data_IF_945806145047
#
_entry.id   IF_945806145047
#
_cell.length_a   1.000
_cell.length_b   1.000
_cell.length_c   1.000
_cell.angle_alpha   90.00
_cell.angle_beta   90.00
_cell.angle_gamma   90.00
#
_symmetry.space_group_name_H-M   'P 1'
#
loop_
_entity.id
_entity.type
_entity.pdbx_description
1 polymer ?
#
# COMPACT_ATOMS: atom_id res chain seq x y z
N UNK A 1 -14.15 12.53 -17.21
CA UNK A 1 -12.76 11.85 -16.65
C UNK A 1 -11.82 11.14 -17.76
N UNK A 2 -10.70 11.65 -17.81
CA UNK A 2 -9.88 11.11 -18.63
C UNK A 2 -9.10 10.05 -18.40
N UNK A 3 -9.36 8.60 -18.88
CA UNK A 3 -8.44 7.48 -18.61
C UNK A 3 -6.83 7.48 -19.33
N UNK A 4 -5.82 6.91 -19.10
CA UNK A 4 -4.61 6.93 -20.33
C UNK A 4 -3.92 5.56 -19.29
N UNK A 5 -4.56 4.89 -19.98
CA UNK A 5 -4.01 3.31 -19.56
C UNK A 5 -2.25 2.84 -20.41
N UNK A 6 -1.52 1.84 -19.71
CA UNK A 6 -0.46 1.39 -20.17
C UNK A 6 0.65 2.60 -20.34
N UNK A 7 0.69 3.44 -19.78
CA UNK A 7 2.18 4.17 -19.91
C UNK A 7 3.03 3.26 -19.17
N UNK A 8 4.08 3.65 -20.15
CA UNK A 8 5.31 2.95 -19.83
C UNK A 8 6.56 3.91 -19.14
N UNK A 9 6.22 3.39 -17.71
CA UNK A 9 7.28 4.46 -16.71
C UNK A 9 8.83 3.85 -16.51
N UNK A 10 9.27 2.54 -16.39
CA UNK A 10 10.28 2.42 -16.90
C UNK A 10 10.14 1.36 -17.87
N UNK A 11 11.01 1.74 -19.18
CA UNK A 11 11.18 0.89 -20.10
C UNK A 11 12.40 -0.58 -19.82
N UNK A 12 12.95 -0.21 -19.04
CA UNK A 12 13.74 -1.69 -18.66
C UNK A 12 13.20 -2.57 -18.04
N UNK A 13 12.29 -2.04 -17.28
CA UNK A 13 11.27 -3.89 -16.88
C UNK A 13 9.64 -3.85 -17.53
N UNK A 14 9.63 -3.11 -18.59
CA UNK A 14 8.62 -2.87 -19.16
C UNK A 14 7.17 -2.72 -18.07
N UNK A 15 7.61 -1.91 -17.19
CA UNK A 15 6.34 -1.27 -16.09
C UNK A 15 5.79 -0.05 -16.52
N UNK A 16 4.30 -0.36 -16.56
CA UNK A 16 3.25 0.60 -17.33
C UNK A 16 2.72 0.93 -15.98
N UNK A 17 1.77 2.05 -16.19
CA UNK A 17 0.90 2.74 -15.27
C UNK A 17 -0.41 3.02 -15.79
N UNK A 18 -1.39 3.38 -15.46
CA UNK A 18 -2.56 3.99 -16.08
C UNK A 18 -2.89 5.41 -15.11
N UNK A 19 -3.04 6.66 -15.82
CA UNK A 19 -3.62 7.83 -15.37
C UNK A 19 -4.71 7.90 -15.40
N UNK A 20 -5.92 8.78 -14.39
CA UNK A 20 -7.49 8.83 -14.15
C UNK A 20 -7.04 10.59 -13.98
N UNK A 21 -7.71 10.93 -14.78
CA UNK A 21 -7.45 12.55 -14.99
C UNK A 21 -8.75 13.03 -14.77
N UNK A 22 -8.76 14.26 -13.83
CA UNK A 22 -10.45 15.00 -13.37
C UNK A 22 -10.66 16.19 -14.94
N UNK A 23 -11.67 16.02 -14.74
CA UNK A 23 -12.11 17.18 -16.01
C UNK A 23 -12.16 18.47 -15.69
N UNK A 24 -11.14 18.82 -14.43
CA UNK A 24 -11.39 20.28 -13.39
C UNK A 24 -9.21 19.95 -13.56
N UNK A 25 -9.04 20.95 -12.96
CA UNK A 25 -7.61 20.76 -12.13
C UNK A 25 -7.13 20.30 -11.11
N UNK A 26 -5.83 19.31 -10.95
CA UNK A 26 -6.34 18.49 -10.21
C UNK A 26 -6.03 19.41 -8.71
N UNK A 27 -6.75 19.06 -7.63
CA UNK A 27 -6.23 19.59 -5.87
C UNK A 27 -5.29 19.48 -5.61
N UNK A 28 -4.75 17.47 -5.97
CA UNK A 28 -3.61 16.85 -5.48
C UNK A 28 -3.27 15.71 -6.24
N UNK A 29 -2.39 15.09 -6.58
CA UNK A 29 -2.28 13.98 -6.86
C UNK A 29 -2.17 12.57 -5.93
N UNK A 30 -2.60 11.77 -6.40
CA UNK A 30 -2.73 10.36 -5.53
C UNK A 30 -1.83 9.01 -6.48
N UNK A 31 -0.73 8.81 -5.80
CA UNK A 31 -0.40 7.49 -6.10
C UNK A 31 -0.98 6.32 -5.57
N UNK A 32 -1.33 5.63 -6.44
CA UNK A 32 -2.87 4.71 -5.94
C UNK A 32 -2.56 3.20 -5.92
N UNK A 33 -1.45 2.21 -5.15
CA UNK A 33 -1.12 1.27 -5.12
C UNK A 33 -1.52 0.02 -5.08
N UNK A 34 -1.67 -1.24 -5.57
CA UNK A 34 -2.53 -2.93 -5.91
C UNK A 34 -1.85 -2.99 -4.67
N UNK A 35 -2.57 -3.86 -4.06
CA UNK A 35 -2.12 -5.48 -3.29
C UNK A 35 -2.00 -6.24 -4.43
N UNK A 36 -1.80 -7.29 -3.32
CA UNK A 36 -2.17 -8.75 -3.78
C UNK A 36 -0.40 -9.69 -3.52
N UNK A 37 0.02 -9.38 -1.75
CA UNK A 37 1.00 -10.38 -1.24
C UNK A 37 2.54 -10.16 -2.17
N UNK A 38 2.43 -9.12 -2.88
CA UNK A 38 3.40 -8.78 -3.82
C UNK A 38 3.79 -9.68 -4.65
N UNK A 39 2.58 -10.97 -4.95
CA UNK A 39 3.00 -11.91 -6.00
C UNK A 39 2.14 -11.94 -6.89
N UNK A 40 0.97 -10.94 -6.31
CA UNK A 40 -0.05 -10.81 -7.52
C UNK A 40 -0.56 -9.60 -7.77
N UNK A 41 -1.28 -9.38 -8.38
CA UNK A 41 -2.32 -8.24 -8.59
C UNK A 41 -1.95 -7.31 -10.13
N UNK A 42 -2.27 -6.55 -10.52
CA UNK A 42 -2.57 -5.40 -11.30
C UNK A 42 -2.97 -4.50 -11.43
N UNK A 43 -2.35 -3.02 -11.90
CA UNK A 43 -3.23 -1.67 -11.87
C UNK A 43 -4.38 -1.34 -11.98
N UNK A 44 -5.09 -2.38 -13.41
CA UNK A 44 -5.99 -2.62 -13.66
C UNK A 44 -7.63 -2.58 -12.31
N UNK A 45 -7.19 -3.61 -11.23
CA UNK A 45 -7.66 -3.71 -10.20
C UNK A 45 -8.39 -2.28 -9.36
N UNK A 46 -7.31 -1.20 -9.43
CA UNK A 46 -7.19 0.00 -8.78
C UNK A 46 -8.50 1.18 -9.89
N UNK A 47 -8.99 0.41 -11.03
CA UNK A 47 -10.07 1.63 -11.70
C UNK A 47 -11.16 2.14 -10.68
N UNK A 48 -11.44 1.22 -10.37
CA UNK A 48 -13.04 1.73 -8.97
C UNK A 48 -12.29 2.67 -8.21
N UNK A 49 -11.74 2.29 -7.56
CA UNK A 49 -11.17 3.20 -6.37
C UNK A 49 -10.43 4.81 -6.99
N UNK A 50 -9.79 4.66 -8.28
CA UNK A 50 -9.30 5.52 -9.11
C UNK A 50 -10.50 6.35 -9.33
N UNK A 51 -11.53 6.36 -9.81
CA UNK A 51 -12.80 6.55 -10.00
C UNK A 51 -13.33 7.92 -8.97
N UNK A 52 -13.25 7.40 -7.79
CA UNK A 52 -13.57 7.63 -6.30
C UNK A 52 -12.93 9.08 -6.12
N UNK A 53 -11.49 8.82 -5.93
CA UNK A 53 -10.77 10.08 -6.18
C UNK A 53 -10.80 10.77 -7.10
N UNK A 54 -10.91 10.88 -8.07
CA UNK A 54 -11.08 12.05 -9.53
C UNK A 54 -12.02 12.48 -9.33
N UNK A 55 -13.54 11.94 -8.71
CA UNK A 55 -14.49 12.40 -8.42
C UNK A 55 -13.85 13.72 -7.27
N UNK A 56 -13.88 13.39 -6.74
CA UNK A 56 -13.08 14.13 -5.37
C UNK A 56 -12.32 15.42 -5.89
N UNK A 57 -11.13 15.23 -7.25
CA UNK A 57 -10.37 15.93 -7.58
C UNK A 57 -8.86 15.72 -8.01
N UNK A 58 -9.09 14.72 -7.49
CA UNK A 58 -7.40 14.43 -7.40
C UNK A 58 -6.98 13.64 -9.04
N UNK A 59 -5.65 14.06 -9.25
CA UNK A 59 -5.13 13.39 -10.74
C UNK A 59 -4.42 11.85 -10.01
N UNK A 60 -4.84 10.77 -10.41
CA UNK A 60 -4.76 9.60 -9.66
C UNK A 60 -3.64 8.75 -10.71
N UNK A 61 -2.82 8.21 -9.80
CA UNK A 61 -1.24 7.57 -10.84
C UNK A 61 -1.49 6.05 -10.30
N UNK A 62 -1.94 5.08 -10.76
CA UNK A 62 -1.48 3.77 -10.81
C UNK A 62 -0.95 2.81 -11.38
N UNK A 63 0.35 2.62 -10.68
CA UNK A 63 1.59 1.88 -11.16
C UNK A 63 1.47 0.33 -10.91
N UNK A 64 2.04 -0.31 -12.05
CA UNK A 64 2.52 -1.64 -11.62
C UNK A 64 3.92 -1.83 -11.33
N UNK A 65 4.02 -3.03 -10.28
CA UNK A 65 5.52 -2.91 -10.18
C UNK A 65 5.96 -4.36 -10.05
N UNK A 66 6.91 -4.90 -10.00
CA UNK A 66 7.49 -6.43 -10.32
C UNK A 66 6.69 -7.19 -8.91
N UNK A 67 6.94 -8.65 -9.14
CA UNK A 67 6.06 -9.44 -8.10
C UNK A 67 7.32 -10.20 -8.06
N UNK A 68 7.21 -10.83 -6.84
CA UNK A 68 8.13 -12.42 -5.97
C UNK A 68 6.95 -12.98 -6.62
N UNK A 69 8.08 -14.23 -7.14
CA UNK A 69 9.05 -14.96 -6.73
C UNK A 69 10.09 -14.41 -7.41
N UNK A 70 10.29 -14.20 -8.72
CA UNK A 70 10.57 -13.50 -9.86
C UNK A 70 11.21 -12.16 -9.48
N UNK A 71 10.54 -11.32 -8.72
CA UNK A 71 11.57 -10.13 -8.69
C UNK A 71 11.58 -10.09 -6.84
N UNK A 72 12.32 -10.19 -6.41
CA UNK A 72 12.17 -10.01 -4.52
C UNK A 72 12.08 -8.76 -4.44
N UNK A 73 11.87 -8.27 -2.82
CA UNK A 73 12.35 -7.21 -2.30
C UNK A 73 13.91 -6.84 -2.95
N UNK A 74 14.06 -5.48 -3.17
CA UNK A 74 13.51 -4.27 -3.02
C UNK A 74 12.70 -3.99 -4.42
N UNK A 75 12.27 -5.42 -5.24
CA UNK A 75 12.41 -4.76 -6.54
C UNK A 75 10.92 -3.88 -6.70
N UNK A 76 9.79 -4.56 -6.23
CA UNK A 76 8.77 -3.75 -6.16
C UNK A 76 8.91 -2.42 -5.44
N UNK A 77 9.66 -1.90 -4.43
CA UNK A 77 9.40 -0.89 -3.63
C UNK A 77 10.68 -0.18 -4.72
N UNK A 78 11.29 -0.56 -5.42
CA UNK A 78 12.19 0.36 -6.54
C UNK A 78 11.41 0.70 -7.53
N UNK A 79 10.33 -0.23 -7.50
CA UNK A 79 9.19 0.47 -9.39
C UNK A 79 8.67 1.80 -8.40
N UNK A 80 7.81 1.35 -7.39
CA UNK A 80 6.83 2.51 -6.87
C UNK A 80 7.79 3.51 -6.47
N UNK A 81 8.79 3.36 -6.04
CA UNK A 81 10.07 4.92 -6.08
C UNK A 81 10.16 5.58 -7.44
N UNK A 82 10.31 4.64 -8.59
CA UNK A 82 10.43 4.67 -9.51
C UNK A 82 9.23 5.46 -10.35
N UNK A 83 7.73 4.89 -9.73
CA UNK A 83 6.43 5.64 -10.60
C UNK A 83 6.34 6.47 -9.54
N UNK A 84 6.66 7.16 -8.61
CA UNK A 84 6.46 8.39 -7.60
C UNK A 84 7.26 9.21 -8.62
N UNK A 85 9.14 8.99 -8.83
CA UNK A 85 9.94 9.77 -9.28
C UNK A 85 9.12 10.09 -10.83
N UNK A 86 8.41 9.45 -11.27
CA UNK A 86 8.10 9.77 -12.84
C UNK A 86 6.65 10.51 -12.40
N UNK A 87 5.52 10.04 -11.41
CA UNK A 87 4.72 11.06 -11.32
C UNK A 87 4.56 12.72 -10.71
N UNK A 88 6.05 13.08 -10.29
CA UNK A 88 7.05 14.22 -9.72
C UNK A 88 6.84 14.86 -11.38
N UNK A 89 7.51 14.19 -12.25
CA UNK A 89 7.58 14.87 -13.61
C UNK A 89 6.46 15.25 -14.34
N UNK A 90 5.24 14.22 -13.84
CA UNK A 90 4.06 14.74 -14.68
C UNK A 90 3.70 15.71 -14.52
N UNK A 91 2.93 16.67 -15.83
CA UNK A 91 2.34 18.33 -15.40
C UNK A 91 1.23 18.08 -15.19
N UNK A 92 0.32 17.41 -14.81
CA UNK A 92 -0.89 17.25 -14.20
C UNK A 92 -0.23 17.23 -12.84
N UNK A 93 0.55 16.66 -12.54
CA UNK A 93 1.02 16.62 -10.84
C UNK A 93 2.43 17.60 -10.79
N UNK A 94 2.48 18.47 -11.35
CA UNK A 94 3.30 19.56 -11.01
C UNK A 94 2.68 20.38 -10.09
N UNK A 95 2.80 21.05 -9.45
CA UNK A 95 2.50 22.27 -8.61
C UNK A 95 1.11 21.70 -7.57
N UNK A 96 0.87 20.42 -7.35
CA UNK A 96 0.18 19.95 -6.67
C UNK A 96 1.12 18.91 -5.68
N UNK A 97 0.23 18.78 -4.15
CA UNK A 97 0.87 17.95 -3.38
C UNK A 97 0.45 16.37 -3.73
N UNK A 98 1.28 15.67 -3.46
CA UNK A 98 1.27 14.13 -3.56
C UNK A 98 1.46 13.76 -2.80
N UNK A 99 -0.21 12.64 -2.24
CA UNK A 99 -0.10 11.94 -1.91
C UNK A 99 0.27 10.13 -2.08
N UNK A 100 -0.02 9.41 -1.33
CA UNK A 100 -0.03 7.86 -1.62
C UNK A 100 -1.08 6.85 -0.83
N UNK A 101 -1.90 5.97 -1.62
CA UNK A 101 -2.58 5.38 -1.05
C UNK A 101 -2.69 4.01 -1.12
N UNK A 102 -2.52 3.01 -0.68
CA UNK A 102 -2.63 1.52 -1.18
C UNK A 102 -3.49 0.40 -0.02
N UNK A 103 -3.49 -0.84 -0.68
CA UNK A 103 -4.08 -1.67 -0.01
C UNK A 103 -3.33 -3.19 0.27
N UNK A 104 -3.01 -3.67 1.32
CA UNK A 104 -2.10 -5.08 2.06
C UNK A 104 -0.90 -4.61 1.62
N UNK A 105 -0.49 -5.71 0.78
CA UNK A 105 1.07 -5.70 -0.02
C UNK A 105 1.65 -3.69 -0.30
N UNK A 106 0.30 -3.11 -1.37
CA UNK A 106 0.20 -1.69 -1.55
C UNK A 106 0.70 -0.54 -0.38
N UNK A 107 -0.52 -0.95 0.82
CA UNK A 107 -0.43 -0.64 1.60
C UNK A 107 1.18 0.05 2.48
N UNK A 108 1.50 -1.37 2.16
CA UNK A 108 3.59 -1.50 2.67
C UNK A 108 3.90 -0.37 1.91
N UNK A 109 4.04 -0.58 0.26
CA UNK A 109 4.93 0.35 0.15
C UNK A 109 4.21 1.70 -0.13
N UNK A 110 3.07 1.82 -0.09
CA UNK A 110 2.47 3.53 0.60
C UNK A 110 3.10 3.59 1.85
N UNK A 111 3.51 2.83 2.84
CA UNK A 111 4.13 3.32 4.12
C UNK A 111 5.52 3.31 3.72
N UNK A 112 6.29 2.76 2.94
CA UNK A 112 7.57 2.85 2.22
C UNK A 112 7.61 4.40 1.89
N UNK A 113 6.41 5.29 0.76
CA UNK A 113 6.80 6.43 0.40
C UNK A 113 6.73 7.47 1.79
N UNK A 114 5.84 6.79 2.72
CA UNK A 114 5.41 8.21 3.34
C UNK A 114 6.82 8.34 4.58
N UNK A 115 7.71 7.04 4.69
CA UNK A 115 8.52 7.12 5.79
C UNK A 115 10.70 7.28 4.87
N UNK A 116 9.99 7.34 3.67
CA UNK A 116 11.73 7.70 2.84
C UNK A 116 11.21 8.94 1.52
N UNK A 117 9.94 9.11 1.73
CA UNK A 117 9.89 10.64 0.53
C UNK A 117 9.22 11.36 1.34
N UNK A 118 9.11 11.55 2.93
CA UNK A 118 8.15 12.48 3.54
C UNK A 118 6.57 13.09 3.02
N UNK A 119 6.04 11.89 2.04
CA UNK A 119 4.51 12.23 1.60
C UNK A 119 3.38 12.16 2.45
N UNK A 120 2.46 12.68 2.64
CA UNK A 120 1.28 12.58 3.42
C UNK A 120 0.84 10.86 2.61
N UNK A 121 0.50 9.98 3.08
CA UNK A 121 -0.08 8.71 3.17
C UNK A 121 -1.27 7.92 3.86
N UNK A 122 -2.01 7.31 3.33
CA UNK A 122 -2.99 6.22 3.74
C UNK A 122 -2.60 4.94 3.22
N UNK A 123 -2.80 4.01 4.43
CA UNK A 123 -2.57 2.80 4.22
C UNK A 123 -3.43 2.04 4.77
N UNK A 124 -4.44 1.32 4.06
CA UNK A 124 -5.30 0.11 4.11
C UNK A 124 -4.72 -1.14 4.76
N UNK A 125 -4.97 -2.01 5.52
CA UNK A 125 -4.78 -3.22 5.95
C UNK A 125 -2.90 -3.58 5.36
N UNK A 126 -2.42 -2.32 5.54
CA UNK A 126 -0.51 -2.18 5.51
C UNK A 126 -0.01 -3.35 5.93
N UNK A 127 0.96 -4.16 5.77
CA UNK A 127 1.29 -5.42 5.95
C UNK A 127 3.43 -4.63 6.21
N UNK A 128 3.18 -4.06 7.95
CA UNK A 128 4.11 -3.24 8.55
C UNK A 128 5.48 -4.07 9.37
N UNK A 129 4.49 -5.40 10.54
CA UNK A 129 5.68 -5.62 11.31
C UNK A 129 5.68 -7.30 10.97
N UNK A 130 6.58 -7.10 10.06
CA UNK A 130 6.67 -8.68 8.91
C UNK A 130 7.86 -9.52 9.95
N UNK A 131 9.16 -9.12 9.91
CA UNK A 131 10.02 -9.48 10.54
C UNK A 131 9.67 -10.21 12.30
N UNK A 132 9.24 -9.01 12.92
CA UNK A 132 8.70 -9.94 14.65
C UNK A 132 7.54 -10.87 14.78
N UNK A 133 6.57 -10.30 13.74
CA UNK A 133 5.77 -11.07 13.66
C UNK A 133 6.15 -12.58 13.28
N UNK A 134 7.01 -12.87 11.98
CA UNK A 134 7.30 -14.08 11.49
C UNK A 134 8.37 -15.02 12.67
N UNK A 135 9.07 -14.28 12.94
CA UNK A 135 10.10 -14.92 14.79
C UNK A 135 9.40 -15.17 15.73
N UNK A 136 7.98 -14.50 15.84
CA UNK A 136 7.60 -14.92 17.47
C UNK A 136 6.40 -15.86 16.97
N UNK A 137 5.82 -16.38 15.94
CA UNK A 137 4.92 -17.08 15.62
C UNK A 137 5.60 -18.33 14.68
N UNK A 138 7.32 -19.22 15.79
CA UNK A 138 7.21 -19.89 15.07
C UNK A 138 6.66 -21.56 14.72
N UNK A 139 5.87 -21.56 15.33
CA UNK A 139 4.62 -23.09 14.87
C UNK A 139 3.77 -22.53 13.78
N UNK A 140 3.67 -21.45 13.19
CA UNK A 140 2.57 -21.04 12.37
C UNK A 140 3.30 -21.48 10.66
N UNK A 141 2.63 -22.05 10.03
CA UNK A 141 3.46 -22.52 8.36
C UNK A 141 3.39 -22.27 7.77
N UNK A 142 4.25 -21.87 6.60
CA UNK A 142 3.98 -21.00 5.54
C UNK A 142 3.16 -21.96 4.38
N UNK A 143 2.03 -21.45 4.11
CA UNK A 143 1.32 -22.47 2.98
C UNK A 143 1.05 -21.54 2.22
N UNK A 144 0.71 -22.06 1.25
CA UNK A 144 -0.04 -21.27 -0.27
C UNK A 144 -1.42 -21.40 0.13
N UNK A 145 -2.18 -20.19 -0.32
CA UNK A 145 -3.55 -20.66 -0.36
C UNK A 145 -4.24 -21.68 -1.38
N UNK A 146 -4.20 -22.52 -1.36
CA UNK A 146 -4.55 -23.71 -2.49
C UNK A 146 -6.11 -23.83 -3.25
N UNK A 147 -6.61 -22.67 -2.68
CA UNK A 147 -7.97 -22.53 -3.15
C UNK A 147 -8.55 -22.40 -4.56
N UNK A 148 -8.92 -23.34 -5.44
CA UNK A 148 -9.08 -22.66 -7.21
C UNK A 148 -9.18 -21.74 -7.41
N UNK A 149 -8.62 -20.93 -8.15
CA UNK A 149 -9.02 -19.31 -8.83
C UNK A 149 -8.28 -18.78 -7.77
N UNK A 150 -7.57 -18.82 -6.42
CA UNK A 150 -7.20 -17.95 -5.54
C UNK A 150 -6.85 -16.94 -6.05
N UNK A 151 -6.30 -16.42 -7.53
CA UNK A 151 -5.81 -15.68 -8.24
C UNK A 151 -6.74 -14.24 -8.32
N UNK A 152 -7.75 -14.63 -9.02
CA UNK A 152 -9.02 -14.50 -9.52
C UNK A 152 -9.90 -14.03 -8.47
N UNK A 153 -9.90 -14.54 -6.89
CA UNK A 153 -10.72 -13.69 -5.88
C UNK A 153 -10.25 -12.38 -5.44
N UNK A 154 -11.10 -11.73 -5.21
CA UNK A 154 -10.73 -10.34 -4.95
C UNK A 154 -10.28 -10.27 -3.13
N UNK A 155 -9.69 -9.05 -3.03
CA UNK A 155 -8.96 -9.48 -1.59
C UNK A 155 -9.90 -9.39 -0.48
N UNK A 156 -10.74 -8.90 -0.79
CA UNK A 156 -11.89 -9.06 0.41
C UNK A 156 -12.40 -10.39 0.52
N UNK A 157 -12.34 -11.43 -0.53
CA UNK A 157 -12.85 -12.71 -0.64
C UNK A 157 -11.87 -14.20 0.28
N UNK A 158 -10.27 -13.38 0.64
CA UNK A 158 -9.52 -14.58 1.16
C UNK A 158 -9.72 -14.22 2.47
N UNK A 159 -9.76 -16.12 2.68
CA UNK A 159 -9.52 -16.50 4.14
C UNK A 159 -9.32 -15.57 4.82
N UNK A 160 -10.12 -14.94 6.42
CA UNK A 160 -9.78 -13.94 7.13
C UNK A 160 -9.55 -15.20 8.84
N UNK A 161 -9.46 -16.21 9.02
CA UNK A 161 -9.28 -16.82 9.62
C UNK A 161 -8.12 -16.22 11.13
N UNK A 162 -7.48 -14.96 10.59
CA UNK A 162 -7.02 -14.14 12.38
C UNK A 162 -5.70 -13.77 12.40
N UNK A 163 -5.54 -13.27 12.80
CA UNK A 163 -3.99 -13.11 13.03
C UNK A 163 -2.41 -13.66 13.15
N UNK A 164 -3.07 -15.13 13.09
CA UNK A 164 -1.88 -16.37 12.95
C UNK A 164 -2.48 -17.19 11.86
N UNK A 165 -2.27 -16.67 10.51
CA UNK A 165 -2.62 -17.62 9.32
C UNK A 165 -1.35 -17.41 8.29
N UNK A 166 -1.56 -18.96 8.19
CA UNK A 166 -0.47 -19.48 7.41
C UNK A 166 -0.04 -19.12 6.08
N UNK A 167 -1.45 -18.52 5.18
CA UNK A 167 -1.14 -17.77 4.21
C UNK A 167 -0.60 -16.38 3.90
N UNK A 168 -0.67 -15.78 5.33
CA UNK A 168 -0.04 -14.56 5.36
C UNK A 168 1.50 -14.56 5.35
N UNK A 169 1.73 -15.60 6.48
CA UNK A 169 3.11 -16.03 7.02
C UNK A 169 3.61 -16.35 5.33
N UNK A 170 2.71 -17.25 4.43
CA UNK A 170 3.54 -17.46 3.28
C UNK A 170 3.91 -16.62 2.40
N UNK A 171 2.95 -15.50 2.19
CA UNK A 171 3.27 -14.82 0.79
C UNK A 171 4.26 -13.50 1.13
N UNK A 172 4.79 -13.24 2.50
CA UNK A 172 5.33 -12.77 3.23
C UNK A 172 6.58 -13.25 3.39
N UNK A 173 6.89 -14.84 3.26
CA UNK A 173 8.33 -15.40 2.99
C UNK A 173 8.34 -15.45 1.62
N UNK A 174 7.69 -15.61 0.89
CA UNK A 174 7.72 -15.57 -0.65
C UNK A 174 8.08 -14.18 -1.63
N UNK A 175 8.15 -13.09 -0.81
CA UNK A 175 8.54 -11.46 -1.30
C UNK A 175 10.05 -11.78 -1.33
N UNK A 176 10.54 -12.25 -0.13
CA UNK A 176 11.40 -12.75 0.28
C UNK A 176 12.84 -14.11 0.13
N UNK A 177 12.12 -14.82 -0.57
CA UNK A 177 12.77 -16.39 -0.73
C UNK A 177 13.02 -16.84 0.78
N UNK A 178 12.06 -16.66 1.69
CA UNK A 178 12.71 -17.31 2.68
C UNK A 178 13.66 -16.55 3.56
N UNK A 179 14.57 -15.65 3.12
CA UNK A 179 15.50 -14.92 4.11
C UNK A 179 15.05 -14.21 4.77
N UNK A 180 15.55 -14.36 6.49
CA UNK A 180 15.09 -13.88 7.24
C UNK A 180 15.97 -12.28 7.06
N UNK A 181 16.71 -12.35 6.75
CA UNK A 181 17.92 -11.29 7.12
C UNK A 181 16.97 -10.27 6.03
N UNK A 182 16.73 -10.71 5.10
CA UNK A 182 16.15 -10.40 3.62
C UNK A 182 14.57 -9.68 4.10
N UNK A 183 14.00 -10.22 5.15
CA UNK A 183 12.67 -9.54 5.64
C UNK A 183 13.16 -8.95 6.48
N UNK A 184 14.15 -8.49 7.67
CA UNK A 184 14.72 -7.18 8.28
C UNK A 184 14.40 -6.40 7.79
N UNK A 185 15.07 -6.80 6.62
CA UNK A 185 15.74 -5.49 5.67
C UNK A 185 14.42 -4.28 4.81
N UNK A 186 13.24 -5.39 4.39
CA UNK A 186 11.92 -5.79 3.79
C UNK A 186 11.28 -4.52 4.98
N UNK A 187 10.93 -5.23 6.19
CA UNK A 187 10.41 -4.41 7.11
C UNK A 187 10.66 -2.96 7.49
N UNK A 188 9.17 -1.96 7.02
CA UNK A 188 9.53 -0.37 6.93
C UNK A 188 9.84 0.21 8.52
N UNK A 189 9.33 -0.50 9.60
CA UNK A 189 9.22 0.14 11.07
C UNK A 189 10.80 0.37 11.32
N UNK A 190 12.11 0.04 10.53
CA UNK A 190 13.48 0.13 10.91
C UNK A 190 13.24 1.82 10.16
N UNK A 191 12.73 2.39 9.30
CA UNK A 191 13.18 3.43 8.58
C UNK A 191 11.97 4.46 8.65
N UNK A 192 11.36 4.46 10.08
CA UNK A 192 10.63 6.06 10.79
C UNK A 192 12.05 6.92 11.42
N UNK A 193 11.77 7.65 10.82
CA UNK A 193 12.61 8.88 11.36
C UNK A 193 11.37 10.44 11.31
N UNK A 194 12.34 11.47 11.63
CA UNK A 194 11.80 12.61 11.66
C UNK A 194 11.55 13.45 10.08
N UNK A 195 11.45 12.75 9.41
CA UNK A 195 11.87 12.93 8.14
C UNK A 195 10.63 12.17 7.42
N UNK A 196 10.19 11.15 7.98
CA UNK A 196 8.60 10.38 7.44
C UNK A 196 7.37 11.30 7.23
N UNK A 197 7.03 11.34 6.35
CA UNK A 197 5.99 11.75 6.35
C UNK A 197 4.51 11.37 7.10
N UNK A 198 3.32 12.16 7.79
CA UNK A 198 2.26 11.50 8.09
C UNK A 198 1.32 10.56 7.18
N UNK A 199 1.09 10.00 8.24
CA UNK A 199 0.53 8.78 7.95
C UNK A 199 -0.97 8.47 8.58
N UNK A 200 -2.37 7.93 7.38
CA UNK A 200 -3.56 7.67 8.16
C UNK A 200 -3.53 5.97 7.76
N UNK A 201 -3.79 5.39 8.79
CA UNK A 201 -3.89 3.96 9.25
C UNK A 201 -4.83 3.26 8.99
N UNK A 202 -5.87 2.39 8.35
CA UNK A 202 -6.85 1.48 8.29
C UNK A 202 -6.35 -0.15 8.71
N UNK A 203 -7.26 -0.67 9.43
CA UNK A 203 -6.89 -1.88 9.22
C UNK A 203 -8.65 -2.56 10.13
N UNK A 204 -8.75 -3.88 10.07
CA UNK A 204 -10.11 -4.30 10.35
C UNK A 204 -9.30 -5.11 11.88
N UNK A 205 -10.20 -5.55 12.77
CA UNK A 205 -9.68 -6.19 14.15
C UNK A 205 -9.44 -7.77 14.14
N UNK A 206 -9.89 -8.19 13.34
CA UNK A 206 -9.87 -9.07 13.46
C UNK A 206 -9.66 -9.99 11.62
N UNK A 207 -8.93 -9.27 10.72
CA UNK A 207 -8.59 -9.74 9.52
C UNK A 207 -7.14 -10.52 9.42
N UNK A 208 -6.68 -10.97 8.10
CA UNK A 208 -5.19 -11.22 7.96
C UNK A 208 -4.47 -10.80 7.89
N UNK A 209 -3.97 -9.37 8.15
CA UNK A 209 -3.07 -8.50 8.75
C UNK A 209 -3.31 -8.15 9.83
N UNK A 210 -2.21 -8.38 10.87
CA UNK A 210 -2.10 -8.50 12.48
C UNK A 210 -2.32 -6.16 12.33
N UNK A 211 -2.85 -5.97 13.44
CA UNK A 211 -2.89 -5.00 14.14
C UNK A 211 -2.02 -4.16 14.58
N UNK A 212 -1.01 -5.18 15.36
CA UNK A 212 0.22 -5.10 15.82
C UNK A 212 1.50 -3.93 15.22
N UNK A 213 0.83 -4.61 13.59
CA UNK A 213 1.74 -3.45 12.76
C UNK A 213 1.48 -1.87 12.91
N UNK A 214 0.24 -1.99 12.86
CA UNK A 214 -0.78 -0.56 13.03
C UNK A 214 0.03 0.26 14.15
N UNK A 215 -0.18 -0.53 15.36
CA UNK A 215 -0.23 -0.05 16.87
C UNK A 215 1.63 0.46 16.55
N UNK A 216 2.64 -0.64 16.33
CA UNK A 216 3.95 -0.38 16.31
C UNK A 216 4.83 0.75 15.14
N UNK A 217 3.83 0.75 14.21
CA UNK A 217 4.12 1.86 13.23
C UNK A 217 3.67 3.34 13.65
N UNK A 218 2.17 3.27 14.79
CA UNK A 218 1.63 4.39 15.30
C UNK A 218 3.05 5.04 16.22
N UNK A 219 3.52 4.47 17.49
CA UNK A 219 4.22 4.47 18.50
C UNK A 219 5.38 5.23 17.62
N UNK A 220 6.22 4.14 16.71
CA UNK A 220 7.21 4.60 16.20
C UNK A 220 7.78 6.19 15.51
N UNK A 221 6.19 6.23 14.73
CA UNK A 221 6.30 8.02 14.44
C UNK A 221 6.03 9.14 15.61
N UNK A 222 5.25 8.48 16.44
CA UNK A 222 4.83 9.50 17.53
C UNK A 222 6.12 9.71 18.33
N UNK A 223 7.10 8.39 18.34
CA UNK A 223 8.48 8.60 18.94
C UNK A 223 8.95 9.69 18.67
N UNK A 224 9.24 10.09 17.18
CA UNK A 224 10.04 11.19 16.41
C UNK A 224 8.90 12.33 15.63
N UNK A 225 7.94 12.12 16.36
CA UNK A 225 7.14 13.61 16.13
C UNK A 225 6.56 13.75 14.80
N UNK A 226 6.00 12.46 14.08
CA UNK A 226 5.31 12.87 13.26
C UNK A 226 3.92 12.14 13.57
N UNK A 227 3.28 13.20 12.98
CA UNK A 227 1.87 12.64 12.80
C UNK A 227 1.03 11.39 12.51
N UNK A 228 0.67 10.77 13.36
CA UNK A 228 -0.35 9.39 12.01
C UNK A 228 -2.21 9.41 12.92
N UNK A 229 -2.83 9.46 12.08
CA UNK A 229 -4.11 8.87 12.53
C UNK A 229 -4.38 7.00 12.04
N UNK A 230 -5.57 6.28 13.38
CA UNK A 230 -5.10 5.25 13.12
C UNK A 230 -6.98 5.18 13.35
N UNK A 231 -7.35 4.49 12.22
CA UNK A 231 -8.53 3.80 11.85
C UNK A 231 -8.75 2.25 12.03
N UNK A 232 -9.20 1.56 13.46
CA UNK A 232 -9.54 -0.17 13.62
C UNK A 232 -11.02 0.28 13.44
N UNK A 233 -11.50 -1.25 12.37
CA UNK A 233 -12.62 -1.52 11.96
C UNK A 233 -13.17 -2.98 12.43
N UNK A 234 -14.67 -2.52 13.06
CA UNK A 234 -14.92 -4.13 13.23
C UNK A 234 -14.81 -5.14 12.50
N UNK A 235 -14.80 -6.69 12.52
CA UNK A 235 -14.75 -7.33 11.82
C UNK A 235 -13.18 -7.91 11.20
N UNK A 236 -13.54 -8.50 10.33
CA UNK A 236 -12.53 -9.24 9.66
C UNK A 236 -11.75 -9.20 8.16
N UNK A 237 -13.06 -8.07 7.64
CA UNK A 237 -12.65 -7.42 6.06
C UNK A 237 -11.20 -6.67 5.66
N UNK A 238 -10.95 -7.28 4.38
CA UNK A 238 -9.32 -6.89 4.79
C UNK A 238 -9.18 -5.79 3.37
N UNK A 239 -8.58 -4.96 3.59
CA UNK A 239 -8.19 -3.87 2.37
C UNK A 239 -9.36 -2.84 1.89
N UNK A 240 -9.56 -3.27 0.79
CA UNK A 240 -10.29 -2.12 -0.29
C UNK A 240 -11.87 -2.74 0.47
N UNK A 241 -11.71 -3.86 0.85
CA UNK A 241 -13.32 -4.65 1.07
C UNK A 241 -13.96 -3.81 2.12
N UNK A 242 -13.64 -2.81 2.89
CA UNK A 242 -14.06 -2.05 4.03
C UNK A 242 -14.11 -0.39 3.41
N UNK A 243 -13.61 -0.31 2.03
CA UNK A 243 -13.53 1.27 1.31
C UNK A 243 -14.30 2.31 1.81
N UNK A 244 -15.20 1.93 1.91
CA UNK A 244 -16.60 2.55 2.43
C UNK A 244 -16.21 3.18 3.73
N UNK A 245 -15.61 2.89 4.63
CA UNK A 245 -15.76 2.42 6.05
C UNK A 245 -14.19 3.86 6.23
N UNK A 246 -13.15 4.00 5.38
CA UNK A 246 -12.18 4.01 5.21
C UNK A 246 -11.60 5.16 4.54
N UNK A 247 -12.79 5.62 3.46
CA UNK A 247 -12.39 6.30 2.45
C UNK A 247 -12.86 7.87 3.15
N UNK A 248 -14.11 8.08 3.52
CA UNK A 248 -14.35 9.25 4.04
C UNK A 248 -13.07 10.08 5.25
N UNK A 249 -12.55 9.20 6.28
CA UNK A 249 -11.24 9.80 7.14
C UNK A 249 -10.04 9.64 5.94
N UNK A 250 -9.48 8.84 4.88
CA UNK A 250 -8.91 9.06 4.57
C UNK A 250 -8.26 10.69 3.38
N UNK A 251 -9.82 10.56 2.73
CA UNK A 251 -10.24 12.34 2.47
C UNK A 251 -9.87 13.44 3.36
N UNK A 252 -10.42 13.22 4.68
CA UNK A 252 -10.11 14.32 5.52
C UNK A 252 -8.85 14.11 5.91
N UNK A 253 -8.19 13.22 6.35
CA UNK A 253 -6.86 13.04 6.38
C UNK A 253 -5.51 13.65 5.59
N UNK A 254 -5.93 13.99 3.87
CA UNK A 254 -5.45 13.93 2.62
C UNK A 254 -5.92 15.68 2.65
N UNK A 255 -6.69 15.99 3.21
CA UNK A 255 -7.67 17.31 3.41
C UNK A 255 -6.80 18.51 4.08
N UNK A 256 -6.06 17.89 5.22
CA UNK A 256 -5.46 18.92 5.92
C UNK A 256 -4.23 19.37 5.78
N UNK A 257 -3.17 18.23 4.69
CA UNK A 257 -2.29 18.22 3.56
C UNK A 257 -2.01 18.83 2.78
N UNK A 258 -3.56 19.41 1.62
CA UNK A 258 -3.63 20.49 0.78
C UNK A 258 -3.01 21.13 1.24
N UNK A 259 -2.32 21.52 0.09
CA UNK A 259 -1.52 23.21 0.15
C UNK A 259 -2.35 24.37 0.55
N UNK A 260 -2.35 25.21 1.50
CA UNK A 260 -3.64 26.36 1.17
C UNK A 260 -3.03 27.74 0.29
#
# INVERSE_FOLDING_TARGET
MKITQDIVYDSGNDLKLDTYTPDTKPKATLLLIHGGGWFRGDKEKESFLAEKFVNEGFFVVAPNYRLAPADLYPSALTDVFNAYAWTKKNTLAANTPIFALGASAGGNLAVELALQKGIPTASWSGIIDMYDWVTQHPEVKAVMNKEQHFDAHESREIDQDGNNDQFYKWFILNYVRNDLNLLKSATPLTRVSSKSGPVFLANSLHELVPISGVLKLQQALADVDVPSDVKLIAGTVHGEGYWELALPQTLAFFSSYLAN
#
